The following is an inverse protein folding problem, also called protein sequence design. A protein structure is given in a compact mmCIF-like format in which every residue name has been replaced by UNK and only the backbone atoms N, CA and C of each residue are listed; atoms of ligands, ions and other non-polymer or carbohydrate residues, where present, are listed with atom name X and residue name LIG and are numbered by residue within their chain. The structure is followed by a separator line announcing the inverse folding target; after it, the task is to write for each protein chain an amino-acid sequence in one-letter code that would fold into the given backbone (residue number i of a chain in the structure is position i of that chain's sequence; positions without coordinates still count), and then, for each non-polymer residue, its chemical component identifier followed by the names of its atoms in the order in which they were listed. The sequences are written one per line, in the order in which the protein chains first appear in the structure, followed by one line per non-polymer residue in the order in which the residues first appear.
data_IF_495521611212
#
_entry.id   IF_495521611212
#
_cell.length_a   1.000
_cell.length_b   1.000
_cell.length_c   1.000
_cell.angle_alpha   90.00
_cell.angle_beta   90.00
_cell.angle_gamma   90.00
#
_symmetry.space_group_name_H-M   'P 1'
#
loop_
_entity.id
_entity.type
_entity.pdbx_description
1 polymer ?
#
# COMPACT_ATOMS: atom_id res chain seq x y z
N UNK A 1 35.48 -34.84 29.74
CA UNK A 1 35.29 -33.66 30.69
C UNK A 1 34.33 -33.00 30.01
N UNK A 2 33.19 -33.73 29.98
CA UNK A 2 32.04 -32.52 29.51
C UNK A 2 31.24 -31.37 30.69
N UNK A 3 31.72 -30.38 30.68
CA UNK A 3 30.77 -29.34 31.38
C UNK A 3 29.40 -29.14 30.72
N UNK A 4 28.24 -29.21 31.88
CA UNK A 4 27.02 -29.17 30.76
C UNK A 4 26.71 -27.86 31.98
N UNK A 5 26.23 -26.32 30.90
CA UNK A 5 25.40 -25.48 31.55
C UNK A 5 24.36 -25.95 31.99
N UNK A 6 24.20 -25.54 32.89
CA UNK A 6 22.63 -25.93 33.74
C UNK A 6 22.04 -24.28 34.12
N UNK A 7 20.93 -24.07 33.29
CA UNK A 7 20.45 -22.66 33.15
C UNK A 7 19.86 -22.26 34.58
N UNK A 8 20.13 -21.32 35.12
CA UNK A 8 20.03 -20.71 36.22
C UNK A 8 18.31 -20.63 36.29
N UNK A 9 17.27 -21.06 37.55
CA UNK A 9 16.04 -20.78 36.69
C UNK A 9 15.59 -19.74 38.50
N UNK A 10 16.15 -18.51 38.25
CA UNK A 10 15.74 -17.31 38.84
C UNK A 10 15.72 -15.97 37.90
N UNK A 11 15.19 -15.45 36.80
CA UNK A 11 14.59 -14.16 36.90
C UNK A 11 13.50 -14.44 35.93
N UNK A 12 12.38 -14.64 37.11
CA UNK A 12 11.08 -14.12 36.34
C UNK A 12 10.92 -12.78 35.92
N UNK A 13 11.32 -12.37 34.63
CA UNK A 13 10.59 -11.40 33.88
C UNK A 13 9.43 -10.77 34.44
N UNK A 14 9.19 -10.04 35.39
CA UNK A 14 7.85 -9.35 35.31
C UNK A 14 7.53 -9.36 33.52
N UNK A 15 6.64 -9.59 33.08
CA UNK A 15 5.92 -9.53 32.10
C UNK A 15 4.87 -8.34 32.19
N UNK A 16 5.21 -7.21 31.38
CA UNK A 16 5.18 -5.95 31.62
C UNK A 16 4.12 -6.14 30.42
N UNK A 17 2.39 -5.76 30.96
CA UNK A 17 1.00 -6.64 29.82
C UNK A 17 1.49 -5.78 28.75
N UNK A 18 2.47 -4.79 28.74
CA UNK A 18 2.47 -3.79 27.55
C UNK A 18 3.91 -4.10 25.97
N UNK A 19 4.21 -5.40 26.19
CA UNK A 19 4.52 -6.00 25.21
C UNK A 19 4.21 -5.77 23.63
N UNK A 20 4.15 -4.59 23.35
CA UNK A 20 3.94 -4.22 21.78
C UNK A 20 4.89 -4.03 21.00
N UNK A 21 5.39 -5.47 20.08
CA UNK A 21 6.99 -5.86 19.21
C UNK A 21 6.70 -4.95 18.21
N UNK A 22 6.53 -3.75 17.44
CA UNK A 22 6.60 -3.07 16.01
C UNK A 22 7.37 -3.97 14.54
N UNK A 23 7.13 -3.41 14.01
CA UNK A 23 7.60 -4.43 12.26
C UNK A 23 5.91 -4.70 12.33
N UNK A 24 4.93 -4.32 11.99
CA UNK A 24 3.78 -4.39 11.78
C UNK A 24 3.36 -4.25 10.42
N UNK A 25 2.90 -5.34 9.77
CA UNK A 25 1.96 -4.79 8.00
C UNK A 25 0.95 -5.61 8.69
N UNK A 26 -0.24 -4.71 9.09
CA UNK A 26 -1.49 -5.47 8.93
C UNK A 26 -2.63 -4.71 7.64
N UNK A 27 -2.89 -5.59 7.09
CA UNK A 27 -3.40 -5.11 5.52
C UNK A 27 -4.24 -6.36 5.32
N UNK A 28 -4.44 -6.40 3.59
CA UNK A 28 -5.15 -8.00 3.13
C UNK A 28 -3.60 -8.53 2.74
N UNK A 29 -4.46 -9.64 2.91
CA UNK A 29 -3.07 -10.73 2.40
C UNK A 29 -3.22 -11.92 1.83
N UNK A 30 -3.07 -12.92 1.10
CA UNK A 30 -2.91 -14.17 0.41
C UNK A 30 -2.95 -14.03 -0.83
N UNK A 31 -2.10 -12.82 -1.32
CA UNK A 31 -1.66 -12.64 -2.89
C UNK A 31 -0.35 -13.09 -2.89
N UNK A 32 0.17 -14.14 -3.28
CA UNK A 32 1.28 -14.55 -3.60
C UNK A 32 1.70 -13.15 -4.59
N UNK A 33 3.11 -12.71 -4.26
CA UNK A 33 4.05 -12.24 -5.36
C UNK A 33 4.04 -13.11 -6.65
N UNK A 34 3.54 -14.49 -6.74
CA UNK A 34 3.79 -14.94 -7.93
C UNK A 34 2.64 -15.59 -8.06
N UNK A 35 1.06 -15.03 -7.98
CA UNK A 35 0.05 -15.34 -9.12
C UNK A 35 -0.76 -16.60 -7.87
N UNK A 36 -1.48 -15.81 -7.22
CA UNK A 36 -2.42 -17.05 -6.40
C UNK A 36 -3.43 -15.77 -5.45
N UNK A 37 -4.44 -16.47 -4.63
CA UNK A 37 -5.49 -15.95 -5.41
C UNK A 37 -6.15 -14.75 -4.01
N UNK A 38 -5.42 -14.44 -3.61
CA UNK A 38 -5.67 -13.61 -2.89
C UNK A 38 -4.79 -11.51 -3.08
N UNK A 39 -5.51 -11.61 -4.80
CA UNK A 39 -5.63 -10.43 -5.64
C UNK A 39 -6.47 -9.93 -6.10
N UNK A 40 -7.54 -9.14 -5.50
CA UNK A 40 -9.11 -9.25 -6.07
C UNK A 40 -9.08 -8.29 -7.10
N UNK A 41 -9.37 -9.33 -8.70
CA UNK A 41 -9.69 -9.22 -9.55
C UNK A 41 -10.53 -7.50 -10.09
N UNK A 42 -9.81 -6.37 -10.05
CA UNK A 42 -10.68 -5.41 -10.32
C UNK A 42 -10.46 -5.28 -11.96
N UNK A 43 -10.15 -6.01 -12.93
CA UNK A 43 -10.24 -5.94 -14.19
C UNK A 43 -9.15 -6.17 -15.13
N UNK A 44 -10.04 -6.38 -16.19
CA UNK A 44 -9.20 -6.95 -17.42
C UNK A 44 -9.31 -6.60 -18.52
N UNK A 45 -8.76 -6.86 -19.43
CA UNK A 45 -8.66 -6.68 -21.20
C UNK A 45 -9.96 -6.97 -21.47
N UNK A 46 -10.23 -8.54 -21.28
CA UNK A 46 -11.83 -8.73 -21.51
C UNK A 46 -12.78 -7.76 -21.33
N UNK A 47 -12.94 -7.31 -19.78
CA UNK A 47 -14.37 -6.84 -18.91
C UNK A 47 -14.46 -5.50 -18.91
N UNK A 48 -13.11 -4.75 -19.54
CA UNK A 48 -12.49 -3.68 -18.78
C UNK A 48 -12.19 -3.24 -17.30
N UNK A 49 -11.58 -2.21 -17.44
CA UNK A 49 -11.08 -1.43 -16.44
C UNK A 49 -12.26 -0.96 -15.01
N UNK A 50 -11.81 -1.32 -14.15
CA UNK A 50 -12.38 -0.85 -12.75
C UNK A 50 -12.02 0.77 -12.57
N UNK A 51 -13.31 1.70 -11.92
CA UNK A 51 -12.26 3.34 -11.20
C UNK A 51 -12.24 2.49 -9.59
N UNK A 52 -11.15 2.30 -8.64
CA UNK A 52 -11.17 2.30 -7.62
C UNK A 52 -11.32 3.44 -6.82
N UNK A 53 -12.17 3.86 -5.67
CA UNK A 53 -12.07 4.64 -4.66
C UNK A 53 -12.23 4.93 -3.49
N UNK A 54 -11.49 4.73 -2.89
CA UNK A 54 -11.15 4.52 -1.59
C UNK A 54 -11.49 6.18 -0.28
N UNK A 55 -10.95 5.87 0.89
CA UNK A 55 -11.65 7.49 2.24
C UNK A 55 -10.58 6.17 2.87
N UNK A 56 -10.06 7.12 3.58
CA UNK A 56 -9.60 7.18 4.85
C UNK A 56 -9.55 8.27 5.90
N UNK A 57 -9.83 7.93 7.13
CA UNK A 57 -9.35 9.12 8.10
C UNK A 57 -8.03 8.75 8.43
N UNK A 58 -7.64 10.16 8.62
CA UNK A 58 -6.12 10.27 9.16
C UNK A 58 -5.62 9.83 10.35
N UNK A 59 -5.38 8.65 11.18
CA UNK A 59 -4.50 8.57 12.18
C UNK A 59 -4.22 9.80 13.28
N UNK A 60 -4.27 9.64 14.61
CA UNK A 60 -3.13 10.25 15.28
C UNK A 60 -1.76 10.03 14.97
N UNK A 61 -0.99 11.25 15.38
CA UNK A 61 0.42 10.99 15.23
C UNK A 61 0.57 10.25 16.49
N UNK A 62 1.94 9.47 16.23
CA UNK A 62 2.04 8.53 17.63
C UNK A 62 2.92 9.11 18.50
N UNK A 63 2.77 9.05 19.68
CA UNK A 63 3.91 10.02 20.30
C UNK A 63 5.63 10.01 20.42
N UNK A 64 5.74 8.93 19.41
CA UNK A 64 7.00 8.62 19.34
C UNK A 64 7.57 8.37 17.79
N UNK A 65 8.26 8.82 17.23
CA UNK A 65 8.72 9.17 15.55
C UNK A 65 9.90 8.80 15.42
N UNK A 66 11.38 8.15 16.63
CA UNK A 66 12.07 7.77 16.63
C UNK A 66 12.88 6.73 16.21
N UNK A 67 13.23 6.94 14.47
CA UNK A 67 13.84 6.23 13.13
C UNK A 67 12.58 5.26 12.51
N UNK A 68 11.34 5.49 13.10
CA UNK A 68 9.78 5.15 12.46
C UNK A 68 9.74 5.80 10.71
N UNK A 69 9.46 4.86 10.40
CA UNK A 69 8.92 4.91 8.94
C UNK A 69 7.20 4.12 8.62
N UNK A 70 6.04 5.07 8.78
CA UNK A 70 4.49 4.80 8.27
C UNK A 70 4.22 4.98 6.86
N UNK A 71 3.51 3.34 6.75
CA UNK A 71 3.09 3.90 5.20
C UNK A 71 2.03 3.59 5.37
N UNK A 72 0.39 3.90 5.16
CA UNK A 72 -0.90 3.83 5.15
C UNK A 72 -1.42 4.38 3.79
N UNK A 73 -1.86 3.29 3.03
CA UNK A 73 -2.10 2.67 1.78
C UNK A 73 -3.74 2.26 1.46
N UNK A 74 -4.12 2.53 -0.08
CA UNK A 74 -4.77 1.60 -0.62
C UNK A 74 -4.43 1.73 -1.99
N UNK A 75 -3.71 0.55 -2.20
CA UNK A 75 -2.53 0.26 -3.87
C UNK A 75 -3.93 -0.72 -4.78
N UNK A 76 -3.30 -0.59 -5.86
CA UNK A 76 -3.85 -1.42 -7.17
C UNK A 76 -2.08 -2.16 -7.48
N UNK A 77 -2.29 -3.51 -7.63
CA UNK A 77 -1.09 -4.53 -7.95
C UNK A 77 -1.59 -4.48 -9.35
N UNK A 78 -0.17 -4.90 -10.18
CA UNK A 78 -0.58 -5.86 -11.85
C UNK A 78 0.33 -6.55 -11.88
N UNK A 79 -0.49 -7.99 -11.62
CA UNK A 79 -0.13 -9.40 -12.07
C UNK A 79 1.48 -9.40 -13.27
N UNK A 80 2.44 -9.27 -12.96
CA UNK A 80 3.39 -9.35 -14.01
C UNK A 80 3.54 -10.70 -14.25
N UNK A 81 4.04 -11.43 -14.93
CA UNK A 81 3.98 -13.18 -15.28
C UNK A 81 5.70 -12.99 -15.73
N UNK A 82 6.30 -11.90 -15.94
CA UNK A 82 8.25 -12.36 -15.91
C UNK A 82 8.97 -10.86 -15.81
N UNK A 83 9.25 -10.11 -15.59
CA UNK A 83 9.80 -8.73 -15.56
C UNK A 83 10.20 -7.79 -14.97
N UNK A 84 9.06 -7.51 -14.09
CA UNK A 84 9.07 -6.63 -12.33
C UNK A 84 8.33 -7.19 -11.65
N UNK A 85 9.41 -7.18 -10.21
CA UNK A 85 8.92 -8.24 -9.18
C UNK A 85 7.66 -7.31 -7.88
N UNK A 86 7.73 -6.00 -8.21
CA UNK A 86 7.04 -4.88 -7.66
C UNK A 86 6.65 -3.85 -8.85
N UNK A 87 5.36 -3.71 -9.06
CA UNK A 87 4.44 -2.97 -10.01
C UNK A 87 3.10 -2.27 -9.56
N UNK A 88 3.58 -1.23 -8.48
CA UNK A 88 2.50 -0.59 -7.72
C UNK A 88 2.04 0.58 -7.45
N UNK A 89 0.98 1.12 -8.04
CA UNK A 89 0.51 2.30 -7.64
C UNK A 89 -0.26 2.46 -6.09
N UNK A 90 0.41 3.31 -5.97
CA UNK A 90 0.69 3.13 -4.02
C UNK A 90 0.48 4.59 -3.47
N UNK A 91 -1.05 5.55 -3.62
CA UNK A 91 -1.21 6.28 -2.91
C UNK A 91 -0.96 5.96 -1.54
N UNK A 92 -0.29 7.10 -0.47
CA UNK A 92 0.28 6.50 0.59
C UNK A 92 0.22 7.92 0.90
N UNK A 93 -0.31 7.93 2.72
CA UNK A 93 -0.31 8.47 4.15
C UNK A 93 0.87 7.87 4.62
N UNK A 94 1.98 8.80 4.73
CA UNK A 94 3.49 8.72 5.32
C UNK A 94 3.98 9.83 6.49
N UNK A 95 4.62 9.13 7.33
CA UNK A 95 4.87 9.75 8.30
C UNK A 95 6.53 8.79 9.06
N UNK A 96 7.08 10.26 9.07
CA UNK A 96 8.73 9.62 9.69
C UNK A 96 9.92 9.47 8.56
N UNK A 97 10.63 8.56 8.86
CA UNK A 97 11.50 8.65 7.47
C UNK A 97 10.89 7.77 6.50
N UNK A 98 10.40 8.27 5.23
CA UNK A 98 9.72 8.13 4.24
C UNK A 98 10.06 7.76 2.79
N UNK A 99 9.97 7.10 1.95
CA UNK A 99 10.31 7.63 0.46
C UNK A 99 9.01 7.66 -0.02
N UNK A 100 9.06 9.29 -0.67
CA UNK A 100 8.15 10.12 -0.59
C UNK A 100 8.89 11.72 -1.65
N UNK A 101 9.86 10.97 -2.58
CA UNK A 101 10.20 11.58 -4.23
C UNK A 101 10.63 10.62 -4.77
N UNK A 102 11.05 11.71 -5.96
CA UNK A 102 12.39 10.65 -7.04
C UNK A 102 12.80 11.63 -7.53
N UNK A 103 14.08 11.27 -8.20
CA UNK A 103 14.79 12.15 -9.65
C UNK A 103 13.99 12.88 -10.45
N UNK A 104 12.69 12.48 -11.04
CA UNK A 104 12.07 12.15 -11.99
C UNK A 104 12.68 11.64 -13.30
N UNK A 105 12.22 11.98 -14.23
CA UNK A 105 12.57 11.19 -15.65
C UNK A 105 13.86 11.60 -15.93
N UNK A 106 14.94 10.88 -16.40
CA UNK A 106 14.69 9.07 -17.00
C UNK A 106 14.46 8.33 -16.20
N UNK A 107 15.11 8.75 -15.10
CA UNK A 107 15.86 7.49 -14.07
C UNK A 107 14.82 7.24 -12.52
N UNK A 108 13.87 8.34 -12.47
CA UNK A 108 12.99 7.86 -11.07
C UNK A 108 13.51 7.14 -10.06
N UNK A 109 14.95 7.38 -9.77
CA UNK A 109 15.76 7.24 -8.62
C UNK A 109 14.45 7.44 -7.36
N UNK A 110 14.29 6.68 -6.45
CA UNK A 110 13.61 7.06 -4.82
C UNK A 110 14.41 7.88 -4.14
N UNK A 111 13.70 8.70 -3.37
CA UNK A 111 14.32 9.83 -2.61
C UNK A 111 13.49 9.40 -1.21
N UNK A 112 14.24 9.26 -0.20
CA UNK A 112 13.77 9.41 1.34
C UNK A 112 13.74 11.18 2.09
N UNK A 113 12.69 11.21 2.37
CA UNK A 113 12.21 12.39 2.88
C UNK A 113 11.67 11.96 4.85
N UNK A 114 12.85 12.98 5.72
CA UNK A 114 12.29 12.84 7.26
C UNK A 114 10.72 13.74 7.44
N UNK A 115 9.09 13.28 7.52
CA UNK A 115 8.39 13.87 8.11
C UNK A 115 7.85 14.41 9.11
N UNK A 116 7.93 15.22 9.45
CA UNK A 116 7.54 15.23 11.26
C UNK A 116 5.99 15.32 11.62
N UNK A 117 5.02 15.29 10.24
CA UNK A 117 3.61 15.09 10.73
C UNK A 117 3.36 14.45 9.75
N UNK A 118 2.14 14.41 9.22
CA UNK A 118 1.49 13.21 8.20
C UNK A 118 1.51 14.21 6.74
N UNK A 119 1.82 13.37 5.72
CA UNK A 119 1.83 13.78 4.46
C UNK A 119 1.04 12.76 3.92
N UNK A 120 0.56 13.40 2.44
CA UNK A 120 0.29 12.26 1.46
C UNK A 120 0.78 12.46 0.36
N UNK A 121 0.49 11.37 -0.72
CA UNK A 121 1.02 11.85 -2.26
C UNK A 121 0.24 10.83 -3.13
N UNK A 122 0.38 10.58 -3.96
CA UNK A 122 0.06 10.03 -4.72
C UNK A 122 1.36 9.29 -5.67
N UNK A 123 1.50 8.29 -5.77
CA UNK A 123 2.76 7.16 -5.94
C UNK A 123 2.84 6.42 -6.72
N UNK A 124 3.76 6.15 -7.38
CA UNK A 124 3.93 5.09 -8.38
C UNK A 124 5.36 4.02 -8.29
N UNK A 125 4.95 3.28 -7.39
CA UNK A 125 6.42 2.85 -7.35
C UNK A 125 6.54 0.98 -7.86
N UNK A 126 7.99 0.72 -8.63
CA UNK A 126 8.10 -0.39 -9.29
C UNK A 126 9.94 -0.84 -9.78
N UNK A 127 9.91 -2.10 -9.72
CA UNK A 127 11.06 -2.53 -9.43
C UNK A 127 11.44 -2.96 -11.37
N UNK A 128 12.86 -2.55 -11.55
CA UNK A 128 13.23 -2.96 -12.80
C UNK A 128 14.75 -4.22 -12.99
N UNK A 129 14.27 -5.17 -13.80
CA UNK A 129 15.83 -6.02 -13.68
C UNK A 129 16.82 -5.35 -14.59
N UNK A 130 17.50 -5.04 -14.06
CA UNK A 130 18.73 -4.70 -14.80
C UNK A 130 19.67 -5.55 -15.58
N UNK A 131 19.81 -5.99 -17.24
CA UNK A 131 20.28 -7.21 -17.46
C UNK A 131 21.62 -6.77 -17.70
N UNK A 132 22.52 -5.38 -17.27
CA UNK A 132 23.59 -5.37 -17.15
C UNK A 132 24.29 -5.60 -15.82
N UNK A 133 23.39 -5.10 -15.14
CA UNK A 133 24.46 -5.42 -13.63
C UNK A 133 24.32 -6.81 -12.61
N UNK A 134 22.67 -7.33 -13.41
CA UNK A 134 22.28 -8.75 -12.75
C UNK A 134 21.21 -8.34 -11.70
N UNK A 135 20.60 -6.87 -11.03
CA UNK A 135 20.24 -6.09 -10.09
C UNK A 135 19.07 -6.23 -10.69
N UNK A 136 17.82 -5.73 -9.36
CA UNK A 136 17.04 -5.60 -9.58
C UNK A 136 17.05 -3.80 -8.90
N UNK A 137 16.78 -3.10 -9.54
CA UNK A 137 16.87 -1.57 -9.69
C UNK A 137 15.19 -0.78 -8.79
N UNK A 138 15.25 -0.58 -8.28
CA UNK A 138 13.60 0.22 -7.54
C UNK A 138 13.65 1.60 -7.73
N UNK A 139 12.38 1.96 -8.24
CA UNK A 139 12.05 3.12 -9.00
C UNK A 139 10.97 3.52 -8.30
N UNK A 140 10.96 4.85 -8.39
CA UNK A 140 9.35 5.59 -7.73
C UNK A 140 9.18 7.04 -8.68
N UNK A 141 7.58 6.87 -8.80
CA UNK A 141 6.74 8.45 -9.57
C UNK A 141 5.99 9.15 -8.59
N UNK A 142 6.18 10.15 -8.47
CA UNK A 142 5.55 10.94 -7.39
C UNK A 142 4.76 11.60 -7.56
N UNK A 143 3.21 12.35 -7.67
CA UNK A 143 2.43 13.76 -7.31
C UNK A 143 3.46 14.34 -6.45
N UNK A 144 2.59 15.60 -5.97
CA UNK A 144 3.24 16.61 -5.37
C UNK A 144 2.84 15.66 -3.46
N UNK A 145 3.89 15.85 -2.90
CA UNK A 145 3.76 15.39 -1.39
C UNK A 145 2.91 16.67 -0.86
N UNK A 146 1.49 16.18 -0.28
CA UNK A 146 0.76 17.45 1.33
C UNK A 146 1.06 17.09 2.60
N UNK A 147 1.16 18.19 2.89
CA UNK A 147 0.70 18.13 4.38
C UNK A 147 -1.05 18.35 4.70
N UNK A 148 -1.17 16.92 5.77
CA UNK A 148 -2.43 16.44 6.25
C UNK A 148 -2.17 16.28 7.70
N UNK A 149 -3.52 16.76 8.22
CA UNK A 149 -3.72 16.95 9.80
C UNK A 149 -4.48 15.49 10.15
N UNK A 150 -4.28 14.93 11.38
CA UNK A 150 -4.87 14.12 11.95
C UNK A 150 -6.50 14.14 12.11
N UNK A 151 -7.78 13.38 11.88
CA UNK A 151 -9.00 13.52 11.76
C UNK A 151 -9.33 14.06 10.29
N UNK A 152 -8.78 14.60 9.43
CA UNK A 152 -8.77 14.32 8.06
C UNK A 152 -9.28 13.30 7.21
N UNK A 153 -10.18 13.89 6.62
CA UNK A 153 -10.90 12.38 5.49
C UNK A 153 -9.73 12.51 3.94
N UNK A 154 -8.86 11.06 4.15
CA UNK A 154 -8.17 11.73 2.58
C UNK A 154 -9.11 10.45 1.61
N UNK A 155 -9.19 10.90 0.41
CA UNK A 155 -9.97 10.26 -0.88
C UNK A 155 -8.62 9.62 -1.59
N UNK A 156 -8.57 8.68 -2.49
CA UNK A 156 -7.89 7.93 -3.56
C UNK A 156 -8.67 7.19 -4.53
N UNK A 157 -8.10 7.84 -5.70
CA UNK A 157 -8.59 7.44 -6.94
C UNK A 157 -7.27 6.89 -7.95
N UNK A 158 -8.13 5.67 -8.45
CA UNK A 158 -7.36 5.17 -9.78
C UNK A 158 -8.43 5.21 -10.89
N UNK A 159 -7.86 5.95 -11.80
CA UNK A 159 -8.74 6.24 -13.05
C UNK A 159 -7.87 5.61 -13.95
N UNK A 160 -8.37 5.01 -14.66
CA UNK A 160 -7.66 4.14 -16.18
C UNK A 160 -8.77 5.45 -17.28
N UNK A 161 -7.80 5.96 -17.87
CA UNK A 161 -7.60 7.67 -18.88
C UNK A 161 -8.39 6.47 -20.25
N UNK A 162 -9.18 7.23 -21.26
CA UNK A 162 -9.79 6.88 -22.43
C UNK A 162 -8.52 6.71 -23.04
N UNK A 163 -7.50 7.24 -23.19
CA UNK A 163 -6.13 6.91 -24.48
C UNK A 163 -5.14 5.59 -23.21
N UNK A 164 -5.72 5.22 -22.16
CA UNK A 164 -5.01 4.13 -21.51
C UNK A 164 -3.91 4.57 -20.76
N UNK A 165 -4.13 5.57 -20.18
CA UNK A 165 -2.72 6.29 -19.32
C UNK A 165 -3.93 6.06 -17.54
N UNK A 166 -2.90 5.76 -16.61
CA UNK A 166 -3.34 5.72 -15.51
C UNK A 166 -3.33 6.88 -14.85
N UNK A 167 -4.69 7.12 -14.19
CA UNK A 167 -4.47 8.62 -13.16
C UNK A 167 -4.71 8.67 -11.80
N UNK A 168 -3.81 8.68 -10.84
CA UNK A 168 -3.89 8.27 -9.58
C UNK A 168 -4.14 9.73 -9.07
N UNK A 169 -4.93 9.83 -8.25
CA UNK A 169 -5.29 11.06 -7.30
C UNK A 169 -5.73 10.72 -5.76
N UNK A 170 -4.75 11.04 -4.56
CA UNK A 170 -4.82 11.45 -3.36
C UNK A 170 -5.21 12.59 -3.05
N UNK A 171 -5.90 12.76 -1.76
CA UNK A 171 -6.20 14.68 -1.57
C UNK A 171 -7.51 14.08 -0.72
N UNK A 172 -7.55 15.48 -0.10
CA UNK A 172 -8.25 16.07 1.13
C UNK A 172 -9.92 16.07 0.72
N UNK A 173 -10.65 15.23 1.69
CA UNK A 173 -12.56 15.15 0.75
C UNK A 173 -12.66 16.89 1.06
N UNK A 174 -13.58 17.21 0.43
CA UNK A 174 -13.82 18.86 0.45
C UNK A 174 -12.93 20.15 0.12
N UNK A 175 -12.05 19.45 -0.77
CA UNK A 175 -10.79 20.71 -0.41
C UNK A 175 -9.84 20.32 -2.03
N UNK A 176 -10.34 20.53 -2.78
CA UNK A 176 -10.10 20.55 -4.31
C UNK A 176 -8.43 21.37 -4.39
N UNK A 177 -7.38 22.17 -3.39
CA UNK A 177 -6.47 22.75 -3.40
C UNK A 177 -5.21 22.07 -2.96
N UNK A 178 -6.09 20.63 -2.49
CA UNK A 178 -5.12 19.62 -1.58
C UNK A 178 -5.18 18.68 -2.42
N UNK A 179 -5.16 18.23 -3.73
CA UNK A 179 -4.96 17.06 -4.40
C UNK A 179 -3.57 17.21 -4.94
N UNK A 180 -3.02 15.65 -4.95
CA UNK A 180 -2.06 14.90 -5.04
C UNK A 180 -2.02 13.84 -6.37
N UNK A 181 -1.54 14.62 -7.49
CA UNK A 181 -2.11 13.74 -9.34
C UNK A 181 -0.80 13.16 -9.61
N UNK A 182 -1.07 12.10 -9.93
CA UNK A 182 0.22 11.11 -10.69
C UNK A 182 0.03 10.48 -11.85
N UNK A 183 -0.01 11.41 -13.06
CA UNK A 183 0.05 10.37 -14.32
C UNK A 183 0.80 9.36 -14.48
N UNK A 184 0.27 8.10 -14.71
CA UNK A 184 1.54 7.01 -15.83
C UNK A 184 0.75 6.35 -16.75
N UNK A 185 1.48 7.27 -18.05
CA UNK A 185 1.12 7.12 -19.52
C UNK A 185 1.59 5.10 -20.06
N UNK A 186 2.79 5.57 -19.49
CA UNK A 186 3.41 3.50 -19.65
C UNK A 186 3.73 3.11 -18.22
N UNK A 187 3.44 1.69 -18.19
CA UNK A 187 3.82 0.67 -17.45
C UNK A 187 5.58 1.17 -17.16
N UNK A 188 5.77 1.23 -15.67
CA UNK A 188 7.27 1.67 -15.56
C UNK A 188 7.84 2.95 -16.43
N UNK A 189 7.36 3.79 -16.15
CA UNK A 189 6.98 4.83 -16.58
C UNK A 189 7.99 5.30 -17.86
N UNK A 190 7.41 4.22 -18.80
CA UNK A 190 8.28 3.89 -20.05
C UNK A 190 9.56 3.47 -20.19
N UNK A 191 9.99 2.89 -18.86
CA UNK A 191 11.76 2.79 -18.63
C UNK A 191 11.62 0.73 -19.54
N UNK A 192 10.57 0.27 -19.89
CA UNK A 192 10.61 -0.71 -20.70
C UNK A 192 10.19 -0.91 -21.71
N UNK A 193 10.25 0.05 -22.60
CA UNK A 193 10.67 0.49 -24.02
C UNK A 193 11.37 -0.53 -24.75
N UNK A 194 12.76 -0.54 -24.24
CA UNK A 194 13.21 -1.15 -24.91
C UNK A 194 13.88 -2.74 -24.40
N UNK A 195 13.23 -3.35 -23.48
CA UNK A 195 13.14 -4.97 -22.97
C UNK A 195 13.16 -5.69 -24.34
N UNK A 196 13.65 -6.86 -23.99
CA UNK A 196 12.62 -8.43 -25.02
C UNK A 196 11.47 -8.25 -24.85
N UNK A 197 10.93 -7.87 -24.31
CA UNK A 197 9.45 -7.94 -24.23
C UNK A 197 9.26 -5.99 -23.96
N UNK A 198 9.05 -5.62 -24.53
CA UNK A 198 8.53 -4.16 -24.53
C UNK A 198 7.61 -3.69 -23.70
N UNK A 199 7.63 -3.34 -22.39
CA UNK A 199 6.22 -2.35 -21.95
C UNK A 199 6.27 -1.07 -22.44
N UNK A 200 5.24 -1.46 -23.20
CA UNK A 200 4.40 -0.27 -23.99
C UNK A 200 3.26 0.37 -23.66
N UNK A 201 2.89 -0.50 -22.72
CA UNK A 201 1.30 -0.18 -23.18
C UNK A 201 0.44 -1.15 -22.08
N UNK A 202 -0.59 -0.40 -21.11
CA UNK A 202 -0.71 -1.09 -20.17
C UNK A 202 -1.91 -1.94 -20.73
N UNK A 203 -2.40 -2.07 -21.57
CA UNK A 203 -2.90 -3.06 -22.21
C UNK A 203 -2.63 -4.52 -23.12
N UNK A 204 -1.06 -4.53 -22.76
CA UNK A 204 -0.77 -5.62 -23.02
C UNK A 204 -0.71 -6.51 -21.44
N UNK A 205 -1.08 -7.61 -22.32
CA UNK A 205 -1.52 -9.04 -21.08
C UNK A 205 -1.14 -9.45 -20.04
N UNK A 206 0.57 -8.66 -19.83
CA UNK A 206 1.23 -8.64 -18.70
C UNK A 206 0.42 -7.70 -17.63
N UNK A 207 0.01 -7.13 -18.49
CA UNK A 207 -1.06 -5.92 -16.92
C UNK A 207 -2.45 -5.92 -17.20
N UNK A 208 -2.64 -7.36 -17.82
CA UNK A 208 -4.43 -7.45 -17.62
C UNK A 208 -5.04 -7.68 -15.96
N UNK A 209 -4.06 -7.80 -15.61
CA UNK A 209 -4.48 -8.64 -14.17
C UNK A 209 -4.66 -7.61 -12.80
N UNK A 210 -5.71 -6.56 -12.29
CA UNK A 210 -5.19 -5.62 -11.55
C UNK A 210 -6.15 -5.56 -10.48
N UNK A 211 -5.52 -5.95 -9.47
CA UNK A 211 -5.79 -6.34 -7.81
C UNK A 211 -5.76 -5.21 -7.19
N UNK A 212 -6.56 -5.03 -6.01
CA UNK A 212 -6.22 -3.67 -4.76
C UNK A 212 -6.32 -4.55 -3.96
N UNK A 213 -5.27 -3.68 -2.69
CA UNK A 213 -4.88 -3.24 -1.44
C UNK A 213 -4.95 -2.72 -0.92
N UNK A 214 -5.21 -2.73 0.50
CA UNK A 214 -5.47 -1.71 1.63
C UNK A 214 -4.25 -2.24 2.84
N UNK A 215 -3.23 -1.58 3.27
CA UNK A 215 -2.21 -1.75 4.23
C UNK A 215 -1.69 -0.43 4.80
N UNK A 216 -1.43 -1.06 6.13
CA UNK A 216 -0.77 -0.46 7.60
C UNK A 216 0.69 -0.99 7.34
N UNK A 217 1.67 -0.09 7.23
CA UNK A 217 3.39 -0.84 7.13
C UNK A 217 4.26 0.38 8.17
N UNK A 218 4.45 -0.46 9.37
CA UNK A 218 5.22 0.07 10.08
C UNK A 218 6.20 -0.64 10.71
N UNK A 219 7.56 0.22 9.86
CA UNK A 219 9.13 -0.03 10.26
C UNK A 219 9.59 1.35 11.51
N UNK A 220 10.22 0.19 12.15
CA UNK A 220 11.01 0.93 13.39
C UNK A 220 10.36 0.77 14.58
N UNK A 221 8.66 0.82 14.60
CA UNK A 221 8.12 0.76 15.60
C UNK A 221 8.73 -0.71 16.81
N UNK A 222 8.61 0.00 17.79
CA UNK A 222 9.09 -0.98 19.15
C UNK A 222 8.41 -1.18 20.33
N UNK A 223 7.42 -0.69 20.58
CA UNK A 223 6.30 -0.42 21.83
C UNK A 223 5.05 0.72 21.26
N UNK A 224 4.10 0.85 21.92
CA UNK A 224 2.94 1.41 22.02
C UNK A 224 2.76 3.02 21.77
N UNK A 225 3.89 3.86 21.97
CA UNK A 225 4.19 4.93 22.04
C UNK A 225 4.85 5.46 20.16
N UNK A 226 5.21 4.40 19.77
CA UNK A 226 5.44 4.52 18.60
C UNK A 226 4.22 3.88 17.78
N UNK A 227 3.10 3.90 18.32
CA UNK A 227 1.48 4.12 17.25
C UNK A 227 1.11 4.90 17.48
N UNK A 228 -0.04 4.91 16.75
CA UNK A 228 -1.18 5.85 16.79
C UNK A 228 -2.00 5.47 17.72
N UNK A 229 -2.67 6.72 18.43
CA UNK A 229 -3.69 5.95 19.53
C UNK A 229 -4.87 6.02 19.04
N UNK A 230 -5.32 6.47 17.35
CA UNK A 230 -6.84 6.12 16.76
C UNK A 230 -5.98 5.27 15.34
N UNK A 231 -7.11 4.54 15.80
CA UNK A 231 -6.77 3.37 14.33
C UNK A 231 -8.07 3.97 13.00
N UNK A 232 -7.53 3.91 11.92
CA UNK A 232 -7.52 4.18 10.19
C UNK A 232 -9.07 3.38 10.18
N UNK A 233 -10.30 4.10 9.47
CA UNK A 233 -11.27 3.64 8.99
C UNK A 233 -11.00 3.59 6.89
N UNK A 234 -11.33 2.86 6.73
CA UNK A 234 -10.98 2.39 4.99
C UNK A 234 -12.24 2.20 4.86
N UNK A 235 -13.01 2.91 4.13
CA UNK A 235 -13.65 2.67 3.22
C UNK A 235 -13.46 2.39 1.44
N UNK A 236 -13.66 1.36 0.87
CA UNK A 236 -12.81 1.27 -0.14
C UNK A 236 -14.15 0.69 -1.37
N UNK A 237 -14.71 1.98 -1.91
CA UNK A 237 -15.43 1.74 -3.21
C UNK A 237 -14.87 0.84 -4.75
N UNK A 238 -15.22 0.14 -5.20
CA UNK A 238 -14.75 -0.75 -6.40
C UNK A 238 -15.69 -0.56 -7.43
N UNK A 239 -15.83 0.60 -8.02
CA UNK A 239 -17.04 0.83 -9.38
C UNK A 239 -16.67 0.10 -10.94
N UNK A 240 -17.43 -0.51 -11.32
CA UNK A 240 -17.22 -0.89 -12.87
C UNK A 240 -18.03 -0.42 -14.18
N UNK A 241 -17.51 -0.23 -14.69
CA UNK A 241 -18.55 0.58 -16.01
C UNK A 241 -19.32 -0.21 -16.61
N UNK A 242 -18.59 -2.03 -17.24
CA UNK A 242 -19.52 -3.00 -17.78
C UNK A 242 -19.55 -4.34 -16.83
N UNK A 243 -20.98 -5.09 -17.24
CA UNK A 243 -20.22 -6.79 -16.81
C UNK A 243 -21.10 -6.94 -15.40
N UNK A 244 -21.54 -8.21 -14.69
CA UNK A 244 -21.20 -8.77 -13.47
C UNK A 244 -20.15 -9.61 -13.56
N UNK A 245 -19.24 -9.00 -12.62
CA UNK A 245 -18.22 -9.80 -11.86
C UNK A 245 -18.74 -10.64 -10.83
N UNK A 246 -18.03 -12.01 -10.57
CA UNK A 246 -18.29 -12.51 -9.68
C UNK A 246 -17.35 -12.13 -8.29
N UNK A 247 -17.93 -11.56 -7.61
CA UNK A 247 -17.12 -10.46 -6.42
C UNK A 247 -16.81 -11.76 -5.57
N UNK A 248 -15.53 -11.13 -4.71
CA UNK A 248 -15.21 -12.37 -3.88
C UNK A 248 -15.81 -12.21 -2.74
N UNK A 249 -16.72 -13.64 -2.40
CA UNK A 249 -17.36 -13.02 -0.81
C UNK A 249 -16.45 -13.23 0.89
N UNK A 250 -15.30 -13.19 0.07
CA UNK A 250 -14.07 -13.13 1.65
C UNK A 250 -12.48 -12.56 1.49
N UNK A 251 -12.34 -12.15 1.91
CA UNK A 251 -10.86 -11.18 2.25
C UNK A 251 -10.45 -12.03 3.09
N UNK A 252 -8.69 -12.72 2.88
CA UNK A 252 -8.00 -12.91 4.06
C UNK A 252 -7.20 -11.92 4.79
N UNK A 253 -6.93 -11.73 5.86
CA UNK A 253 -6.66 -10.90 6.78
C UNK A 253 -5.05 -11.31 7.30
N UNK A 254 -4.03 -10.19 7.02
CA UNK A 254 -2.77 -10.76 7.81
C UNK A 254 -2.70 -9.90 8.84
N UNK A 255 -2.89 -10.63 9.69
CA UNK A 255 -2.35 -10.08 11.53
C UNK A 255 -1.29 -10.50 11.40
N UNK A 256 -0.07 -10.22 10.73
CA UNK A 256 1.59 -10.38 10.44
C UNK A 256 1.82 -10.97 12.21
N UNK A 257 2.31 -12.75 12.03
CA UNK A 257 2.25 -13.48 12.94
C UNK A 257 2.52 -13.18 14.87
N UNK A 258 1.51 -13.51 15.37
CA UNK A 258 0.90 -13.32 17.08
C UNK A 258 1.40 -11.93 17.53
N UNK A 259 1.27 -10.89 16.89
CA UNK A 259 1.40 -9.43 17.98
C UNK A 259 0.11 -8.45 18.52
N UNK A 260 0.38 -8.15 20.16
CA UNK A 260 -1.14 -7.91 20.17
C UNK A 260 -1.81 -6.29 19.95
N UNK A 261 -0.98 -5.74 19.12
CA UNK A 261 -1.08 -4.37 19.08
C UNK A 261 -2.23 -4.06 18.52
N UNK A 262 -2.57 -4.46 17.09
CA UNK A 262 -3.57 -3.42 16.12
C UNK A 262 -4.45 -4.81 16.02
N UNK A 263 -5.89 -4.77 16.21
CA UNK A 263 -6.98 -5.30 15.92
C UNK A 263 -7.27 -4.51 14.44
N UNK A 264 -8.31 -5.80 13.56
CA UNK A 264 -8.79 -5.19 12.20
C UNK A 264 -9.87 -5.89 12.12
N UNK A 265 -11.07 -5.22 11.73
CA UNK A 265 -12.07 -5.74 11.47
C UNK A 265 -12.29 -5.21 9.72
N UNK A 266 -12.88 -6.43 9.41
CA UNK A 266 -13.29 -6.30 7.38
C UNK A 266 -15.01 -6.60 7.61
N UNK A 267 -15.74 -5.57 6.54
CA UNK A 267 -16.92 -5.72 6.42
C UNK A 267 -17.10 -5.36 4.57
N UNK A 268 -17.97 -6.49 4.29
CA UNK A 268 -18.34 -6.56 2.93
C UNK A 268 -19.27 -6.49 2.51
N UNK A 269 -19.98 -5.41 1.31
CA UNK A 269 -21.50 -5.74 0.71
C UNK A 269 -21.02 -5.47 -0.62
N UNK A 270 -21.67 -6.05 -1.67
CA UNK A 270 -21.24 -5.86 -3.15
C UNK A 270 -23.04 -6.04 -3.72
N UNK A 271 -23.13 -5.48 -5.04
CA UNK A 271 -24.15 -5.68 -6.09
C UNK A 271 -23.55 -5.99 -7.63
N UNK A 272 -24.44 -6.13 -8.31
CA UNK A 272 -24.03 -6.09 -9.71
C UNK A 272 -22.75 -5.48 -10.82
N UNK A 273 -22.60 -4.29 -9.60
CA UNK A 273 -21.71 -3.13 -10.61
C UNK A 273 -20.58 -2.73 -9.42
N UNK A 274 -20.75 -3.20 -7.83
CA UNK A 274 -20.05 -2.16 -7.04
C UNK A 274 -20.09 -2.96 -5.78
N UNK A 275 -18.56 -3.02 -5.32
CA UNK A 275 -18.15 -3.78 -4.04
C UNK A 275 -17.70 -2.93 -3.21
N UNK A 276 -17.93 -2.75 -2.14
CA UNK A 276 -17.51 -1.85 -0.61
C UNK A 276 -17.38 -2.79 0.18
N UNK A 277 -15.90 -2.38 0.58
CA UNK A 277 -14.99 -2.61 1.65
C UNK A 277 -14.89 -1.73 3.28
N UNK A 278 -15.47 -2.44 4.16
CA UNK A 278 -15.09 -1.25 5.19
C UNK A 278 -13.91 -1.97 6.04
N UNK A 279 -12.91 -1.09 6.45
CA UNK A 279 -11.67 -1.76 7.07
C UNK A 279 -11.38 -1.03 8.32
N UNK A 280 -11.82 -1.54 9.43
CA UNK A 280 -11.89 -0.87 10.80
C UNK A 280 -10.34 -1.35 11.08
N UNK A 281 -9.20 -0.59 11.55
CA UNK A 281 -8.24 -0.80 12.30
C UNK A 281 -8.29 0.01 13.72
N UNK A 282 -8.01 -0.87 14.89
CA UNK A 282 -8.17 -0.22 16.18
C UNK A 282 -6.50 -0.55 16.69
N UNK A 283 -6.31 0.17 17.80
CA UNK A 283 -5.12 -0.44 18.62
C UNK A 283 -6.00 -0.50 19.92
N UNK A 284 -6.32 -1.33 20.47
CA UNK A 284 -6.96 -1.80 21.80
C UNK A 284 -6.46 -0.93 22.91
N UNK A 285 -6.75 -0.09 23.55
CA UNK A 285 -6.78 0.41 24.66
C UNK A 285 -7.21 -0.51 25.96
N UNK A 286 -6.06 -1.11 26.33
CA UNK A 286 -5.98 -1.97 27.48
C UNK A 286 -6.06 -0.87 29.06
#
# INVERSE_FOLDING_TARGET
RSRKYHPNPRLATVETKDTCYGGLCVGMHNGPHEGGPAAYPVGNDTNGYTSVYSTMIVPETPEKLDGICFYIWTDIFFGDVGFGRMNQIVPQLVLGNALSGSSGPPDYLPRWSEHRTWAFGAHYFFEIFNSTTGNVDGHAAYGPMLPVDAGETLYTSFKRKAEGAWEIEMGVVGNSSRVSTLLVDQPYMGMGVNWPEPATSWDQRNFSNVCINACWELYGANDRAHLPHSGSHYNITIGQERQQYPWVEKWDEDEGSDKPCPASQISEWHNSTMQRVEWDISVNGA
#
